data_IF_638783677654
#
_entry.id   IF_638783677654
#
_cell.length_a   1.000
_cell.length_b   1.000
_cell.length_c   1.000
_cell.angle_alpha   90.00
_cell.angle_beta   90.00
_cell.angle_gamma   90.00
#
_symmetry.space_group_name_H-M   'P 1'
#
loop_
_entity.id
_entity.type
_entity.pdbx_description
1 polymer ?
#
# COMPACT_ATOMS: atom_id res chain seq x y z
N UNK A 1 22.87 -0.84 -3.79
CA UNK A 1 21.41 -1.13 -3.50
C UNK A 1 20.92 -0.11 -3.51
N UNK A 2 20.14 0.29 -4.34
CA UNK A 2 18.73 1.57 -4.18
C UNK A 2 17.79 0.47 -3.21
N UNK A 3 17.51 0.73 -2.28
CA UNK A 3 16.08 0.36 -1.42
C UNK A 3 14.93 0.95 -2.30
N UNK A 4 13.86 0.06 -2.14
CA UNK A 4 12.84 -0.13 -2.40
C UNK A 4 11.78 1.63 -2.69
N UNK A 5 11.28 2.03 -3.63
CA UNK A 5 10.45 2.86 -3.64
C UNK A 5 9.63 3.46 -2.65
N UNK A 6 8.89 1.99 -1.52
CA UNK A 6 7.95 2.29 -1.24
C UNK A 6 8.09 2.97 -0.18
N UNK A 7 7.16 3.96 -0.33
CA UNK A 7 7.14 5.21 1.09
C UNK A 7 6.42 6.19 -0.07
N UNK A 8 6.80 6.89 -1.44
CA UNK A 8 6.57 7.74 -2.31
C UNK A 8 5.24 7.02 -3.31
N UNK A 9 3.70 7.54 -3.04
CA UNK A 9 2.37 7.00 -3.21
C UNK A 9 2.43 7.42 -5.13
N UNK A 10 3.27 6.94 -6.11
CA UNK A 10 3.11 6.98 -7.19
C UNK A 10 2.28 6.02 -8.16
N UNK A 11 2.25 6.42 -9.49
CA UNK A 11 1.51 5.21 -10.45
C UNK A 11 1.81 3.90 -9.96
N UNK A 12 2.87 3.58 -9.54
CA UNK A 12 3.45 1.92 -9.39
C UNK A 12 3.26 1.96 -8.24
N UNK A 13 3.02 2.19 -6.83
CA UNK A 13 2.54 1.50 -5.98
C UNK A 13 0.76 1.66 -6.04
N UNK A 14 -0.07 2.66 -6.98
CA UNK A 14 -1.44 2.40 -7.28
C UNK A 14 -1.86 1.06 -8.01
N UNK A 15 -0.86 0.82 -9.14
CA UNK A 15 -0.80 -0.57 -10.13
C UNK A 15 -0.58 -1.86 -9.11
N UNK A 16 0.29 -1.87 -8.71
CA UNK A 16 0.51 -2.64 -7.16
C UNK A 16 -0.54 -3.04 -6.15
N UNK A 17 -1.36 -1.82 -5.79
CA UNK A 17 -2.97 -2.05 -4.97
C UNK A 17 -3.46 -2.79 -5.60
N UNK A 18 -3.91 -2.24 -7.27
CA UNK A 18 -4.91 -2.97 -7.81
C UNK A 18 -4.17 -3.96 -8.19
N UNK A 19 -3.48 -4.76 -8.69
CA UNK A 19 -2.84 -6.31 -9.05
C UNK A 19 -3.39 -6.90 -7.93
N UNK A 20 -3.29 -6.41 -6.36
CA UNK A 20 -3.45 -7.41 -5.24
C UNK A 20 -4.76 -7.92 -5.27
N UNK A 21 -5.93 -6.58 -5.68
CA UNK A 21 -7.22 -6.59 -5.44
C UNK A 21 -7.75 -7.52 -6.75
N UNK A 22 -7.65 -7.15 -7.58
CA UNK A 22 -7.70 -8.29 -8.78
C UNK A 22 -7.25 -9.51 -8.34
N UNK A 23 -6.29 -10.03 -7.84
CA UNK A 23 -5.68 -11.27 -7.31
C UNK A 23 -6.93 -12.15 -6.44
N UNK A 24 -6.74 -10.92 -5.43
CA UNK A 24 -8.08 -11.30 -4.51
C UNK A 24 -9.29 -11.79 -5.25
N UNK A 25 -9.86 -10.56 -5.81
CA UNK A 25 -11.29 -11.05 -6.43
C UNK A 25 -11.23 -12.08 -7.33
N UNK A 26 -10.43 -12.71 -7.59
CA UNK A 26 -9.83 -14.17 -8.88
C UNK A 26 -9.90 -15.33 -8.17
N UNK A 27 -8.95 -15.35 -6.92
CA UNK A 27 -8.32 -16.53 -6.50
C UNK A 27 -8.77 -16.54 -4.78
N UNK A 28 -9.73 -15.43 -4.33
CA UNK A 28 -10.53 -15.52 -3.36
C UNK A 28 -9.77 -15.79 -2.42
N UNK A 29 -8.39 -15.03 -2.14
CA UNK A 29 -7.43 -15.05 -1.50
C UNK A 29 -6.29 -14.56 -1.27
N UNK A 30 -6.06 -13.58 -0.39
CA UNK A 30 -4.97 -12.50 -0.45
C UNK A 30 -3.26 -13.27 -0.82
N UNK A 31 -2.73 -11.89 -0.56
CA UNK A 31 -1.58 -12.58 -1.15
C UNK A 31 -0.63 -13.33 -0.51
N UNK A 32 0.13 -14.52 -1.01
CA UNK A 32 0.60 -15.42 0.29
C UNK A 32 -0.17 -15.36 1.29
N UNK A 33 -1.59 -15.42 1.52
CA UNK A 33 -1.96 -15.76 2.96
C UNK A 33 -1.82 -17.28 3.62
N UNK A 34 -1.03 -18.06 2.71
CA UNK A 34 -0.43 -19.29 3.53
C UNK A 34 0.65 -18.93 4.65
N UNK A 35 1.72 -17.66 4.74
CA UNK A 35 2.63 -17.29 5.69
C UNK A 35 2.36 -16.24 6.32
N UNK A 36 3.05 -16.57 7.19
CA UNK A 36 3.31 -14.76 8.12
C UNK A 36 2.89 -14.15 7.92
N UNK A 37 2.77 -12.63 8.66
CA UNK A 37 2.67 -11.32 8.21
C UNK A 37 3.95 -11.39 7.97
N UNK A 38 5.15 -11.44 8.27
CA UNK A 38 6.25 -10.92 7.84
C UNK A 38 7.22 -11.16 7.33
N UNK A 39 6.70 -12.78 6.72
CA UNK A 39 7.35 -12.96 5.66
C UNK A 39 6.40 -12.35 4.40
N UNK A 40 5.11 -12.55 4.25
CA UNK A 40 4.74 -11.99 3.48
C UNK A 40 5.29 -10.74 2.89
N UNK A 41 5.44 -9.32 3.92
CA UNK A 41 6.04 -8.86 3.52
C UNK A 41 7.51 -8.62 2.77
N UNK A 42 8.07 -9.04 3.42
CA UNK A 42 9.61 -9.44 3.26
C UNK A 42 9.23 -9.79 1.58
N UNK A 43 8.89 -10.77 1.21
CA UNK A 43 8.72 -11.11 -0.17
C UNK A 43 7.85 -10.15 -1.41
N UNK A 44 6.99 -9.37 -0.38
CA UNK A 44 6.41 -8.70 -1.60
C UNK A 44 7.62 -7.23 -1.91
N UNK A 45 8.09 -7.06 -0.54
CA UNK A 45 9.12 -6.03 -0.36
C UNK A 45 10.60 -6.35 -1.71
N UNK A 46 10.76 -7.63 -1.63
CA UNK A 46 11.99 -8.73 -2.04
C UNK A 46 11.41 -8.71 -4.33
N UNK A 47 9.79 -8.12 -4.14
CA UNK A 47 9.27 -8.09 -5.68
C UNK A 47 9.30 -9.70 -6.24
N UNK A 48 9.07 -10.44 -4.94
CA UNK A 48 8.65 -11.83 -5.29
C UNK A 48 7.31 -11.94 -5.12
N UNK A 49 6.75 -12.16 -6.68
CA UNK A 49 4.89 -12.46 -6.84
C UNK A 49 4.66 -13.99 -6.83
N UNK A 50 3.52 -14.07 -6.68
CA UNK A 50 2.75 -15.64 -6.96
C UNK A 50 3.38 -15.75 -8.84
N UNK A 51 3.27 -16.80 -8.91
CA UNK A 51 2.98 -16.98 -11.02
C UNK A 51 2.11 -16.58 -11.53
N UNK A 52 2.01 -16.21 -12.17
CA UNK A 52 0.86 -15.89 -13.24
C UNK A 52 0.84 -16.10 -14.24
N UNK A 53 -0.05 -16.97 -14.96
CA UNK A 53 -0.02 -16.92 -15.91
C UNK A 53 -0.64 -16.11 -17.47
N UNK A 54 0.53 -15.71 -18.23
CA UNK A 54 0.58 -15.08 -19.37
C UNK A 54 0.04 -14.81 -20.15
N UNK A 55 -0.77 -15.97 -20.32
CA UNK A 55 -1.52 -16.76 -21.75
C UNK A 55 -3.17 -16.88 -21.12
N UNK A 56 -3.27 -16.78 -19.73
CA UNK A 56 -4.66 -15.50 -19.19
C UNK A 56 -4.68 -14.28 -19.73
N UNK A 57 -5.66 -13.89 -19.94
CA UNK A 57 -5.81 -12.06 -19.91
C UNK A 57 -5.62 -11.80 -18.82
N UNK A 58 -6.23 -12.08 -17.77
CA UNK A 58 -6.40 -11.64 -16.52
C UNK A 58 -5.23 -11.75 -15.27
N UNK A 59 -4.27 -12.89 -15.59
CA UNK A 59 -3.46 -12.89 -14.58
C UNK A 59 -2.64 -11.91 -15.76
N UNK A 60 -2.32 -11.99 -16.89
CA UNK A 60 -1.27 -11.04 -17.22
C UNK A 60 -1.79 -9.56 -16.73
N UNK A 61 -2.64 -8.94 -16.39
CA UNK A 61 -3.31 -7.95 -16.11
C UNK A 61 -2.41 -7.90 -14.75
N UNK A 62 -3.07 -8.67 -13.77
CA UNK A 62 -2.57 -8.86 -12.60
C UNK A 62 -0.39 -8.66 -12.41
N UNK A 63 -0.19 -9.67 -13.51
CA UNK A 63 1.15 -9.72 -13.66
C UNK A 63 2.32 -8.22 -13.69
N UNK A 64 1.23 -7.80 -14.84
CA UNK A 64 1.51 -6.38 -15.49
C UNK A 64 1.28 -5.52 -14.26
N UNK A 65 0.59 -4.80 -13.76
CA UNK A 65 -0.05 -4.43 -12.22
C UNK A 65 1.46 -4.51 -11.43
N UNK A 66 1.46 -5.49 -10.95
CA UNK A 66 2.65 -5.89 -9.87
C UNK A 66 4.37 -5.22 -10.16
N UNK A 67 4.27 -5.97 -11.56
CA UNK A 67 5.17 -5.17 -11.99
C UNK A 67 6.15 -4.13 -12.73
N UNK A 68 4.41 -2.95 -12.49
CA UNK A 68 4.75 -1.57 -12.87
C UNK A 68 4.73 -1.56 -14.44
N UNK A 69 4.14 -2.23 -15.07
CA UNK A 69 4.52 -2.33 -16.65
C UNK A 69 3.39 -1.22 -17.07
N UNK A 70 2.55 -0.71 -16.12
CA UNK A 70 1.42 0.33 -17.31
C UNK A 70 1.58 1.89 -16.64
N UNK A 71 2.21 2.45 -17.74
CA UNK A 71 2.84 3.66 -17.55
C UNK A 71 1.73 4.69 -16.80
N UNK A 72 0.40 4.70 -16.95
CA UNK A 72 -0.41 5.39 -16.29
C UNK A 72 -1.41 4.14 -16.20
N UNK A 73 -2.92 4.57 -15.18
CA UNK A 73 -3.53 3.66 -15.05
C UNK A 73 -4.79 3.58 -16.19
N UNK A 74 -4.87 4.54 -17.16
CA UNK A 74 -5.65 4.53 -18.44
C UNK A 74 -4.89 3.11 -19.21
N UNK A 75 -3.79 3.24 -19.20
CA UNK A 75 -3.08 1.91 -20.25
C UNK A 75 -3.85 0.45 -19.67
N UNK A 76 -3.52 0.41 -18.52
CA UNK A 76 -4.58 -0.51 -17.33
C UNK A 76 -6.32 -0.71 -17.65
N UNK A 77 -6.82 0.39 -18.15
CA UNK A 77 -7.94 0.68 -18.52
C UNK A 77 -8.45 0.18 -19.88
N UNK A 78 -7.47 0.76 -20.86
CA UNK A 78 -7.42 -0.21 -22.05
C UNK A 78 -7.44 -1.82 -22.16
N UNK A 79 -6.32 -2.19 -21.57
CA UNK A 79 -6.29 -3.64 -21.43
C UNK A 79 -7.41 -4.08 -20.87
N UNK A 80 -8.25 -3.60 -20.04
CA UNK A 80 -9.48 -4.02 -19.63
C UNK A 80 -10.64 -4.19 -20.62
N UNK A 81 -10.41 -3.10 -21.04
CA UNK A 81 -11.84 -3.13 -22.04
C UNK A 81 -11.50 -3.66 -23.23
N UNK A 82 -10.66 -4.16 -23.44
CA UNK A 82 -10.04 -5.67 -24.67
C UNK A 82 -10.37 -6.88 -24.37
N UNK A 83 -10.23 -7.18 -22.93
CA UNK A 83 -10.89 -8.06 -22.39
C UNK A 83 -12.46 -8.04 -22.44
N UNK A 84 -12.77 -7.26 -21.84
CA UNK A 84 -14.77 -7.43 -21.25
C UNK A 84 -15.11 -6.76 -23.09
N UNK A 85 -14.62 -6.45 -24.12
CA UNK A 85 -15.12 -6.54 -25.29
C UNK A 85 -15.93 -5.34 -25.37
N UNK A 86 -15.82 -4.29 -24.28
CA UNK A 86 -16.95 -3.28 -23.89
C UNK A 86 -16.14 -2.24 -24.45
N UNK A 87 -16.95 -0.85 -25.24
CA UNK A 87 -16.47 0.51 -24.99
C UNK A 87 -16.66 1.09 -23.55
N UNK A 88 -15.97 0.86 -22.31
CA UNK A 88 -16.39 2.07 -21.22
C UNK A 88 -15.68 3.29 -21.60
N UNK A 89 -16.83 4.14 -21.54
CA UNK A 89 -16.41 5.42 -22.00
C UNK A 89 -15.43 5.90 -20.85
N UNK A 90 -14.05 6.16 -21.09
CA UNK A 90 -13.25 6.80 -21.09
C UNK A 90 -13.39 8.19 -20.36
N UNK A 91 -14.04 8.87 -19.32
CA UNK A 91 -13.79 10.04 -18.89
C UNK A 91 -12.61 10.96 -19.65
N UNK A 92 -13.18 11.87 -20.25
CA UNK A 92 -12.26 12.72 -20.72
C UNK A 92 -10.85 13.62 -19.75
N UNK A 93 -10.21 13.99 -20.35
CA UNK A 93 -8.94 14.20 -19.19
C UNK A 93 -8.93 15.27 -18.37
N UNK A 94 -8.99 15.03 -17.46
CA UNK A 94 -9.59 16.52 -15.93
C UNK A 94 -8.91 17.61 -16.61
N UNK A 95 -9.85 18.97 -16.66
CA UNK A 95 -9.44 20.62 -17.27
C UNK A 95 -8.36 20.70 -16.12
N UNK A 96 -6.87 21.42 -15.94
CA UNK A 96 -6.38 21.99 -15.39
C UNK A 96 -7.16 22.49 -14.52
N UNK A 97 -8.23 23.54 -14.11
CA UNK A 97 -9.05 24.49 -12.97
C UNK A 97 -9.45 22.92 -12.52
N UNK A 98 -10.12 21.91 -12.86
CA UNK A 98 -10.88 20.85 -11.80
C UNK A 98 -9.40 20.43 -11.73
N UNK A 99 -8.40 19.74 -12.02
CA UNK A 99 -7.27 19.39 -11.15
C UNK A 99 -6.51 19.91 -10.00
N UNK A 100 -6.60 21.64 -9.97
CA UNK A 100 -6.28 22.73 -9.07
C UNK A 100 -7.97 22.32 -7.98
N UNK A 101 -8.86 22.62 -8.22
CA UNK A 101 -9.81 22.48 -6.72
C UNK A 101 -9.94 21.32 -6.60
N UNK A 102 -9.71 20.10 -7.25
CA UNK A 102 -9.36 18.77 -6.68
C UNK A 102 -8.23 19.02 -5.35
N UNK A 103 -7.40 19.23 -6.17
CA UNK A 103 -5.68 19.49 -5.17
C UNK A 103 -6.24 20.27 -3.62
N UNK A 104 -6.67 21.41 -3.92
CA UNK A 104 -6.93 22.20 -3.15
C UNK A 104 -7.79 22.04 -1.81
N UNK A 105 -9.11 20.81 -2.20
CA UNK A 105 -9.96 20.34 -1.14
C UNK A 105 -9.55 19.27 -0.85
N UNK A 106 -7.92 18.42 -1.32
CA UNK A 106 -8.03 17.45 -0.32
C UNK A 106 -6.44 18.37 0.38
N UNK A 107 -6.07 18.98 -0.09
CA UNK A 107 -4.84 19.71 1.03
C UNK A 107 -5.70 20.49 1.79
N UNK A 108 -7.04 20.99 1.75
CA UNK A 108 -8.11 21.32 3.34
C UNK A 108 -8.43 20.19 3.77
N UNK A 109 -8.90 19.55 3.33
CA UNK A 109 -9.24 17.82 4.37
C UNK A 109 -8.13 17.28 5.14
N UNK A 110 -6.78 17.64 4.81
CA UNK A 110 -5.79 17.14 4.94
C UNK A 110 -5.08 17.99 6.38
N UNK A 111 -5.61 18.81 6.35
CA UNK A 111 -5.26 20.16 7.35
C UNK A 111 -6.03 20.03 8.02
N UNK A 112 -7.74 19.48 8.13
CA UNK A 112 -8.38 19.53 8.92
C UNK A 112 -8.02 18.29 9.81
N UNK A 113 -7.52 17.47 9.31
CA UNK A 113 -7.28 15.87 9.91
C UNK A 113 -5.65 16.42 10.56
N UNK A 114 -5.16 17.24 11.23
CA UNK A 114 -4.18 17.62 11.85
C UNK A 114 -3.85 16.02 13.06
N UNK A 115 -2.54 16.32 13.57
CA UNK A 115 -1.81 14.93 13.45
C UNK A 115 -3.05 13.79 14.65
N UNK A 116 -2.85 12.74 14.06
CA UNK A 116 -3.43 11.82 14.93
C UNK A 116 -2.26 11.48 15.42
N UNK A 117 -1.96 11.78 17.15
CA UNK A 117 -1.15 11.78 17.68
C UNK A 117 -0.37 10.29 17.56
N UNK A 118 0.74 10.52 17.29
CA UNK A 118 1.72 9.69 17.35
C UNK A 118 1.75 9.06 18.82
N UNK A 119 1.21 7.98 19.04
CA UNK A 119 1.39 7.20 20.41
C UNK A 119 2.43 6.75 20.57
N UNK A 120 3.22 6.56 19.47
CA UNK A 120 5.06 5.99 19.99
C UNK A 120 5.64 7.44 21.39
N UNK A 121 5.42 8.47 21.07
CA UNK A 121 6.30 9.66 22.36
C UNK A 121 5.47 9.17 23.92
N UNK A 122 4.43 8.29 23.84
CA UNK A 122 3.73 8.39 25.20
C UNK A 122 4.43 6.75 25.82
N UNK A 123 5.07 6.00 25.34
CA UNK A 123 5.32 4.58 25.77
C UNK A 123 7.09 5.36 26.05
N UNK A 124 7.47 6.25 25.87
CA UNK A 124 9.08 6.82 26.63
C UNK A 124 9.21 7.19 27.26
N UNK A 125 7.93 8.03 27.79
CA UNK A 125 8.23 8.80 29.23
C UNK A 125 7.25 7.76 30.41
N UNK A 126 6.75 6.82 30.06
CA UNK A 126 6.35 5.88 31.20
C UNK A 126 7.27 4.97 31.06
N UNK A 127 8.47 4.54 30.53
CA UNK A 127 9.54 3.79 30.80
C UNK A 127 10.68 4.45 31.06
N UNK A 128 10.69 5.60 31.16
CA UNK A 128 11.96 6.45 32.17
C UNK A 128 11.15 6.77 33.01
N UNK A 129 9.60 6.52 33.45
CA UNK A 129 9.50 6.79 34.79
C UNK A 129 9.20 5.40 35.82
N UNK A 130 9.90 4.25 35.10
CA UNK A 130 10.25 3.00 35.83
C UNK A 130 11.07 3.01 36.33
N UNK A 131 12.19 3.57 36.07
CA UNK A 131 14.12 3.33 36.34
C UNK A 131 14.15 3.50 37.13
N UNK A 132 13.33 4.69 37.98
CA UNK A 132 13.87 6.08 39.18
C UNK A 132 12.84 5.50 40.61
N UNK A 133 12.64 4.54 40.82
CA UNK A 133 11.88 3.59 41.72
C UNK A 133 11.67 2.38 42.55
N UNK A 134 13.37 2.20 42.28
CA UNK A 134 13.88 0.56 42.77
C UNK A 134 14.80 1.11 43.76
N UNK A 135 15.29 1.83 44.61
CA UNK A 135 15.54 1.30 45.61
C UNK A 135 15.48 1.11 46.83
N UNK A 136 16.12 0.17 47.56
CA UNK A 136 16.16 -0.13 48.79
C UNK A 136 14.73 -0.52 50.05
N UNK A 137 14.46 -1.50 50.17
CA UNK A 137 14.94 -2.43 51.57
C UNK A 137 15.10 -4.05 51.75
N UNK A 138 16.13 -3.78 51.46
CA UNK A 138 16.79 -5.63 51.84
C UNK A 138 17.20 -5.08 53.42
N UNK A 139 16.13 -5.69 54.47
CA UNK A 139 16.55 -5.30 55.70
C UNK A 139 16.18 -6.44 56.79
N UNK A 140 17.19 -7.60 56.42
CA UNK A 140 17.42 -8.31 57.35
C UNK A 140 16.57 -9.84 58.14
N UNK A 141 17.33 -10.95 57.37
CA UNK A 141 17.00 -12.17 58.46
C UNK A 141 18.10 -11.77 59.51
N UNK A 142 17.36 -11.86 60.46
CA UNK A 142 17.60 -12.54 61.80
C UNK A 142 16.53 -13.28 62.51
#
# INVERSE_FOLDING_TARGET
MFGGVYGDAGPVTEQFALGSVFWYMTRGSELYSELEGPDQVDRLLDGIFPATDPQDPIDKIIGNCWRGHYLRIADLVEDIKEILGVEIQSQNAMSSTQRHERRRLCEKYYSLMGPFQDSRTRNEDIRSKQEDGVADTDVLLQ
#
